data_IF_246329909394
#
_entry.id   IF_246329909394
#
_cell.length_a   1.000
_cell.length_b   1.000
_cell.length_c   1.000
_cell.angle_alpha   90.00
_cell.angle_beta   90.00
_cell.angle_gamma   90.00
#
_symmetry.space_group_name_H-M   'P 1'
#
loop_
_entity.id
_entity.type
_entity.pdbx_description
1 polymer ?
#
# COMPACT_ATOMS: atom_id res chain seq x y z
N UNK A 1 7.07 -9.73 21.86
CA UNK A 1 6.91 -9.83 20.56
C UNK A 1 4.95 -9.59 20.19
N UNK A 2 4.16 -10.14 21.25
CA UNK A 2 3.08 -9.93 20.93
C UNK A 2 2.31 -8.20 20.88
N UNK A 3 2.81 -7.52 21.80
CA UNK A 3 2.55 -6.04 21.84
C UNK A 3 3.42 -5.02 21.27
N UNK A 4 4.30 -5.58 20.06
CA UNK A 4 4.46 -4.61 19.21
C UNK A 4 3.27 -5.04 17.72
N UNK A 5 3.46 -6.07 17.87
CA UNK A 5 2.31 -6.47 16.59
C UNK A 5 0.99 -6.35 16.36
N UNK A 6 0.84 -6.08 17.85
CA UNK A 6 -1.06 -5.48 18.19
C UNK A 6 -0.84 -4.01 17.99
N UNK A 7 0.10 -3.02 18.24
CA UNK A 7 0.54 -1.41 17.43
C UNK A 7 0.40 -1.78 16.31
N UNK A 8 1.38 -2.41 15.38
CA UNK A 8 1.62 -2.26 14.15
C UNK A 8 0.46 -2.93 13.51
N UNK A 9 -0.22 -3.66 13.89
CA UNK A 9 -1.71 -3.98 12.66
C UNK A 9 -2.43 -2.62 13.44
N UNK A 10 -2.92 -2.24 14.83
CA UNK A 10 -3.72 -1.24 15.05
C UNK A 10 -3.30 0.05 13.91
N UNK A 11 -2.15 0.28 13.86
CA UNK A 11 -1.25 1.50 13.14
C UNK A 11 -2.16 1.42 11.53
N UNK A 12 -1.96 -0.09 10.67
CA UNK A 12 -2.33 -0.74 9.76
C UNK A 12 -4.48 -0.84 9.45
N UNK A 13 -4.69 -0.89 10.86
CA UNK A 13 -6.35 -0.48 10.49
C UNK A 13 -6.27 0.91 10.57
N UNK A 14 -5.84 1.69 11.27
CA UNK A 14 -6.11 3.17 11.26
C UNK A 14 -5.57 3.82 10.02
N UNK A 15 -4.85 3.61 9.31
CA UNK A 15 -4.64 3.89 7.62
C UNK A 15 -5.32 3.63 6.81
N UNK A 16 -5.77 2.37 6.96
CA UNK A 16 -7.33 1.63 6.41
C UNK A 16 -8.54 2.46 6.32
N UNK A 17 -8.18 2.73 7.57
CA UNK A 17 -9.95 3.59 8.28
C UNK A 17 -9.83 5.03 7.86
N UNK A 18 -8.81 5.68 7.82
CA UNK A 18 -8.77 6.80 7.35
C UNK A 18 -8.92 6.96 6.07
N UNK A 19 -8.35 6.71 5.05
CA UNK A 19 -8.57 6.49 3.81
C UNK A 19 -9.75 6.34 3.54
N UNK A 20 -10.47 5.29 3.74
CA UNK A 20 -11.61 4.70 3.56
C UNK A 20 -12.93 5.67 3.96
N UNK A 21 -13.07 6.27 5.29
CA UNK A 21 -13.39 7.46 5.77
C UNK A 21 -13.34 8.54 5.00
N UNK A 22 -12.48 9.11 3.65
CA UNK A 22 -12.52 9.96 3.27
C UNK A 22 -13.12 9.72 2.81
N UNK A 23 -13.24 8.74 1.57
CA UNK A 23 -14.19 8.10 0.50
C UNK A 23 -15.18 8.18 0.43
N UNK A 24 -15.79 7.84 1.46
CA UNK A 24 -17.07 7.54 1.93
C UNK A 24 -17.90 9.05 2.06
N UNK A 25 -16.86 10.16 3.04
CA UNK A 25 -17.19 11.45 3.10
C UNK A 25 -17.79 11.93 1.86
N UNK A 26 -16.61 11.70 1.02
CA UNK A 26 -16.45 12.52 -0.44
C UNK A 26 -17.60 12.55 -1.09
N UNK A 27 -18.11 10.76 -1.49
CA UNK A 27 -18.88 10.71 -1.87
C UNK A 27 -20.61 10.51 -1.38
N UNK A 28 -20.48 10.66 -0.09
CA UNK A 28 -22.45 10.52 0.75
C UNK A 28 -22.47 11.85 0.55
N UNK A 29 -21.53 13.21 0.44
CA UNK A 29 -21.35 14.47 0.15
C UNK A 29 -21.29 15.28 -1.09
N UNK A 30 -21.16 14.20 -1.91
CA UNK A 30 -21.38 14.51 -3.70
C UNK A 30 -20.13 15.79 -3.40
N UNK A 31 -19.34 15.78 -3.05
CA UNK A 31 -18.26 16.69 -3.03
C UNK A 31 -17.67 16.78 -4.54
N UNK A 32 -18.02 18.55 -4.55
CA UNK A 32 -17.27 18.76 -6.01
C UNK A 32 -15.99 19.18 -6.61
N UNK A 33 -16.01 19.61 -7.28
CA UNK A 33 -14.31 20.48 -7.62
C UNK A 33 -14.50 21.56 -6.64
N UNK A 34 -12.80 21.77 -6.48
CA UNK A 34 -12.79 23.08 -5.49
C UNK A 34 -10.82 23.62 -5.58
N UNK A 35 -10.68 24.39 -5.60
CA UNK A 35 -9.62 24.93 -5.97
C UNK A 35 -8.43 25.15 -4.90
N UNK A 36 -7.89 24.45 -3.96
CA UNK A 36 -6.79 24.84 -3.07
C UNK A 36 -6.07 25.54 -3.30
N UNK A 37 -5.12 25.90 -4.23
CA UNK A 37 -4.04 26.40 -4.57
C UNK A 37 -3.62 26.32 -5.84
N UNK A 38 -3.24 27.42 -7.05
CA UNK A 38 -2.57 27.23 -8.44
C UNK A 38 -2.06 26.17 -8.87
N UNK A 39 -1.24 25.63 -7.86
CA UNK A 39 -1.08 23.86 -8.10
C UNK A 39 -1.96 22.89 -7.71
N UNK A 40 -2.73 22.97 -6.76
CA UNK A 40 -3.46 21.50 -6.20
C UNK A 40 -5.17 22.02 -6.28
N UNK A 41 -5.88 21.19 -6.82
CA UNK A 41 -7.46 21.16 -6.45
C UNK A 41 -7.55 20.06 -5.98
N UNK A 42 -8.63 19.66 -4.99
CA UNK A 42 -9.94 18.82 -5.01
C UNK A 42 -10.31 18.59 -5.99
N UNK A 43 -10.55 17.57 -6.58
CA UNK A 43 -11.16 17.19 -7.75
C UNK A 43 -11.81 15.37 -7.87
N UNK A 44 -12.77 14.83 -7.09
CA UNK A 44 -13.11 13.22 -6.96
C UNK A 44 -13.03 13.16 -8.18
N UNK A 45 -12.55 12.00 -8.78
CA UNK A 45 -12.97 11.27 -10.03
C UNK A 45 -12.96 9.63 -9.10
N UNK A 46 -13.84 8.82 -9.84
CA UNK A 46 -13.56 7.75 -9.74
C UNK A 46 -13.13 6.77 -11.28
N UNK A 47 -11.32 6.64 -10.72
CA UNK A 47 -10.82 5.94 -11.64
C UNK A 47 -10.98 4.57 -12.14
N UNK A 48 -11.59 4.24 -13.41
CA UNK A 48 -12.09 2.50 -13.43
C UNK A 48 -11.02 1.54 -14.20
N UNK A 49 -9.83 2.70 -14.77
CA UNK A 49 -8.96 1.67 -14.97
C UNK A 49 -7.54 1.47 -14.27
N UNK A 50 -8.07 1.21 -12.74
CA UNK A 50 -7.66 0.33 -11.58
C UNK A 50 -6.41 0.34 -11.48
N UNK A 51 -5.27 0.81 -12.44
CA UNK A 51 -4.07 0.97 -12.12
C UNK A 51 -3.21 2.61 -12.80
N UNK A 52 -2.77 2.68 -12.51
CA UNK A 52 -1.45 3.54 -13.44
C UNK A 52 -1.06 3.01 -14.32
N UNK A 53 -0.48 1.70 -14.08
CA UNK A 53 0.13 1.08 -15.82
C UNK A 53 -1.19 1.14 -16.91
N UNK A 54 -2.25 0.54 -16.40
CA UNK A 54 -3.47 0.45 -17.45
C UNK A 54 -3.65 2.10 -17.90
N UNK A 55 -3.00 2.34 -17.24
CA UNK A 55 -3.52 4.31 -18.18
C UNK A 55 -2.50 4.63 -19.20
N UNK A 56 -1.06 4.48 -18.05
CA UNK A 56 0.53 4.64 -19.06
C UNK A 56 0.68 3.93 -20.40
N UNK A 57 0.16 2.74 -20.50
CA UNK A 57 0.21 1.15 -21.04
C UNK A 57 -0.66 1.40 -21.89
N UNK A 58 -1.77 2.09 -21.73
CA UNK A 58 -3.11 1.71 -22.84
C UNK A 58 -3.78 0.56 -22.86
N UNK A 59 -3.10 -0.35 -21.55
CA UNK A 59 -3.66 -1.79 -21.55
C UNK A 59 -4.90 -2.02 -20.85
N UNK A 60 -5.41 -2.76 -20.98
CA UNK A 60 -6.88 -3.13 -20.79
C UNK A 60 -6.91 -4.48 -19.52
N UNK A 61 -6.09 -4.76 -18.62
CA UNK A 61 -6.27 -5.76 -17.94
C UNK A 61 -7.27 -5.36 -17.17
N UNK A 62 -7.94 -6.39 -16.66
CA UNK A 62 -9.77 -6.35 -15.88
C UNK A 62 -9.42 -6.34 -14.75
N UNK A 63 -10.59 -5.60 -13.78
CA UNK A 63 -10.59 -5.87 -12.23
C UNK A 63 -10.34 -7.09 -11.82
N UNK A 64 -10.27 -8.02 -12.38
CA UNK A 64 -10.08 -9.14 -11.74
C UNK A 64 -8.77 -9.65 -11.56
N UNK A 65 -7.91 -9.31 -12.72
CA UNK A 65 -6.56 -9.43 -12.85
C UNK A 65 -5.90 -8.33 -11.65
N UNK A 66 -6.50 -7.32 -11.47
CA UNK A 66 -5.73 -6.48 -10.48
C UNK A 66 -6.08 -6.93 -9.09
N UNK A 67 -7.19 -7.50 -8.75
CA UNK A 67 -7.77 -8.12 -7.53
C UNK A 67 -6.29 -9.33 -7.43
N UNK A 68 -6.52 -10.23 -8.31
CA UNK A 68 -5.45 -11.21 -8.13
C UNK A 68 -4.41 -11.19 -7.97
N UNK A 69 -3.39 -10.03 -8.44
CA UNK A 69 -2.40 -9.34 -8.47
C UNK A 69 -2.34 -8.98 -7.00
N UNK A 70 -2.90 -7.78 -7.07
CA UNK A 70 -2.62 -7.14 -5.13
C UNK A 70 -2.60 -8.33 -4.38
N UNK A 71 -3.66 -9.42 -4.31
CA UNK A 71 -3.65 -10.43 -3.20
C UNK A 71 -2.54 -10.74 -3.39
N UNK A 72 -2.08 -11.65 -4.59
CA UNK A 72 -0.82 -12.24 -4.25
C UNK A 72 0.50 -11.81 -4.17
N UNK A 73 0.41 -10.27 -4.41
CA UNK A 73 1.96 -9.05 -3.92
C UNK A 73 1.24 -9.27 -2.40
N UNK A 74 0.03 -8.39 -1.80
CA UNK A 74 -0.44 -8.47 -0.19
C UNK A 74 0.68 -9.73 0.80
N UNK A 75 0.27 -11.26 -0.11
CA UNK A 75 0.82 -12.29 0.67
C UNK A 75 2.09 -12.09 0.71
N UNK A 76 2.95 -11.84 -0.45
CA UNK A 76 4.55 -11.82 -0.51
C UNK A 76 4.92 -11.14 0.87
N UNK A 77 4.37 -9.49 1.04
CA UNK A 77 4.56 -8.60 1.46
C UNK A 77 4.44 -8.90 2.81
N UNK A 78 3.22 -9.13 3.20
CA UNK A 78 3.00 -10.20 4.48
C UNK A 78 3.84 -11.06 5.12
N UNK A 79 4.53 -11.96 4.18
CA UNK A 79 5.89 -13.20 4.43
C UNK A 79 6.86 -11.96 4.87
N UNK A 80 7.31 -10.99 4.24
CA UNK A 80 8.47 -10.59 4.44
C UNK A 80 8.23 -9.52 5.63
N UNK A 81 7.35 -9.22 5.58
CA UNK A 81 6.98 -8.40 6.75
C UNK A 81 6.84 -8.93 8.01
N UNK A 82 6.78 -10.38 8.23
CA UNK A 82 6.73 -11.36 9.05
C UNK A 82 7.79 -11.66 9.72
N UNK A 83 8.87 -11.93 8.40
CA UNK A 83 10.20 -12.60 8.71
C UNK A 83 11.17 -11.59 9.02
N UNK A 84 10.74 -9.54 8.90
CA UNK A 84 11.38 -8.51 9.22
C UNK A 84 10.97 -8.79 10.20
N UNK A 85 9.86 -8.68 11.17
CA UNK A 85 9.34 -8.27 12.17
C UNK A 85 9.87 -9.61 13.15
N UNK A 86 10.72 -10.77 13.02
CA UNK A 86 11.32 -11.96 13.56
C UNK A 86 12.44 -11.51 14.01
N UNK A 87 13.22 -10.70 12.97
CA UNK A 87 14.52 -9.97 13.30
C UNK A 87 14.72 -9.66 14.91
N UNK A 88 16.20 -9.95 15.43
CA UNK A 88 16.30 -9.54 16.80
C UNK A 88 16.37 -7.98 16.41
N UNK A 89 16.88 -7.30 15.60
CA UNK A 89 18.14 -6.18 14.80
C UNK A 89 16.90 -5.62 14.01
N UNK A 90 15.65 -5.91 14.24
CA UNK A 90 14.29 -5.32 13.14
C UNK A 90 14.68 -3.53 13.17
N UNK A 91 14.93 -2.80 11.38
CA UNK A 91 14.68 -1.87 11.65
C UNK A 91 13.35 -0.98 11.33
N UNK A 92 13.37 -0.11 12.47
CA UNK A 92 11.49 0.97 12.48
C UNK A 92 11.16 1.46 11.47
N UNK A 93 12.17 2.01 10.26
CA UNK A 93 12.22 2.45 8.95
C UNK A 93 11.25 2.00 8.51
N UNK A 94 11.52 0.34 8.19
CA UNK A 94 11.58 -0.63 7.72
C UNK A 94 10.15 -1.26 7.55
N UNK A 95 9.79 -1.13 8.98
CA UNK A 95 8.49 -1.76 9.47
C UNK A 95 7.03 -0.73 9.28
N UNK A 96 7.56 0.66 9.71
CA UNK A 96 6.93 1.65 9.05
C UNK A 96 6.48 1.35 7.48
N UNK A 97 7.62 1.37 6.58
CA UNK A 97 6.95 1.63 4.98
C UNK A 97 6.58 0.42 4.71
N UNK A 98 6.72 -0.99 5.87
CA UNK A 98 5.91 -1.80 5.12
C UNK A 98 4.38 -2.14 6.02
N UNK A 99 4.29 -1.28 6.39
CA UNK A 99 2.88 -0.80 7.20
C UNK A 99 2.00 -0.23 6.25
N UNK A 100 2.81 0.60 5.82
CA UNK A 100 2.15 1.83 5.21
C UNK A 100 1.88 0.61 3.80
N UNK A 101 2.60 0.36 2.84
CA UNK A 101 2.56 -0.49 1.56
C UNK A 101 1.25 -1.48 1.99
N UNK A 102 1.08 -2.17 3.39
CA UNK A 102 0.26 -3.00 3.36
C UNK A 102 -1.65 -2.57 3.79
N UNK A 103 -1.37 -1.35 4.53
CA UNK A 103 -2.16 -0.70 4.43
C UNK A 103 -2.80 -0.08 2.94
N UNK A 104 -1.64 0.58 2.01
CA UNK A 104 -2.55 0.50 0.86
C UNK A 104 -2.70 -0.20 -0.09
N UNK A 105 -2.11 -1.05 -0.54
CA UNK A 105 -2.90 -2.80 -0.77
C UNK A 105 -3.84 -3.11 -0.02
N UNK A 106 -4.65 -3.17 1.12
CA UNK A 106 -5.55 -3.31 1.61
C UNK A 106 -6.42 -2.27 1.22
N UNK A 107 -6.48 -1.16 1.12
CA UNK A 107 -6.84 0.32 0.68
C UNK A 107 -7.31 -0.30 -0.96
N UNK A 108 -6.57 -0.27 -1.93
CA UNK A 108 -6.27 -0.91 -3.17
C UNK A 108 -7.44 -1.91 -3.45
N UNK A 109 -7.45 -2.97 -2.75
CA UNK A 109 -8.30 -4.27 -2.87
C UNK A 109 -9.82 -3.71 -2.34
N UNK A 110 -9.94 -2.88 -1.34
CA UNK A 110 -11.40 -2.52 -0.75
C UNK A 110 -12.10 -1.55 -1.88
N UNK A 111 -11.16 -0.58 -2.20
CA UNK A 111 -11.48 0.31 -3.45
C UNK A 111 -12.23 -0.92 -4.54
N UNK A 112 -11.54 -1.91 -5.13
CA UNK A 112 -12.29 -2.77 -6.08
C UNK A 112 -13.13 -3.28 -5.85
N UNK A 113 -13.34 -3.69 -4.51
CA UNK A 113 -14.43 -4.62 -4.03
C UNK A 113 -15.88 -3.71 -4.01
N UNK A 114 -15.74 -2.43 -3.60
CA UNK A 114 -16.65 -1.57 -3.44
C UNK A 114 -16.74 -0.68 -4.01
N UNK A 115 -16.07 -0.08 -5.05
CA UNK A 115 -16.26 1.12 -5.68
C UNK A 115 -15.89 1.07 -7.39
N UNK A 116 -15.35 -0.38 -7.67
CA UNK A 116 -15.55 -0.76 -9.10
C UNK A 116 -14.31 -0.41 -9.75
N UNK A 117 -13.10 0.60 -9.26
CA UNK A 117 -12.22 1.57 -9.61
C UNK A 117 -12.01 1.90 -8.03
N UNK A 118 -11.38 3.33 -8.03
CA UNK A 118 -10.46 3.81 -6.95
C UNK A 118 -11.33 5.64 -6.77
N UNK A 119 -11.80 6.02 -6.35
CA UNK A 119 -12.08 7.32 -5.86
C UNK A 119 -10.84 7.93 -5.22
N UNK A 120 -10.28 8.93 -6.44
CA UNK A 120 -9.11 9.57 -6.51
C UNK A 120 -9.80 11.12 -5.75
N UNK A 121 -8.89 12.13 -5.57
CA UNK A 121 -9.92 13.14 -4.92
C UNK A 121 -8.63 14.11 -4.93
N UNK A 122 -7.67 14.21 -4.79
CA UNK A 122 -6.14 15.47 -4.82
C UNK A 122 -5.46 15.19 -6.07
N UNK A 123 -6.01 16.44 -7.14
CA UNK A 123 -5.61 17.01 -8.36
C UNK A 123 -4.31 17.72 -8.36
N UNK A 124 -3.03 17.21 -8.92
CA UNK A 124 -1.84 17.77 -8.93
C UNK A 124 -1.64 18.23 -10.69
N UNK A 125 -2.39 19.59 -10.67
CA UNK A 125 -2.83 20.38 -11.62
C UNK A 125 -1.80 20.15 -12.83
N UNK A 126 -1.97 19.54 -14.22
CA UNK A 126 -1.20 19.39 -14.81
C UNK A 126 -0.96 17.86 -14.97
N UNK A 127 -0.74 16.93 -14.17
CA UNK A 127 0.07 15.53 -14.12
C UNK A 127 -1.44 14.77 -13.51
N UNK A 128 -1.94 14.52 -11.93
CA UNK A 128 -2.50 13.61 -12.10
C UNK A 128 -3.73 13.85 -10.95
N UNK A 129 -4.51 13.13 -10.73
CA UNK A 129 -5.41 12.50 -9.97
C UNK A 129 -4.97 11.40 -9.10
N UNK A 130 -5.28 11.79 -7.56
CA UNK A 130 -4.31 10.41 -6.53
C UNK A 130 -5.19 10.55 -5.39
N UNK A 131 -5.29 9.25 -4.36
CA UNK A 131 -5.25 9.60 -3.17
C UNK A 131 -4.97 9.49 -1.76
N UNK A 132 -5.23 9.11 -0.93
CA UNK A 132 -3.91 8.80 0.52
C UNK A 132 -3.45 7.43 0.30
N UNK A 133 -4.44 6.25 -0.26
CA UNK A 133 -4.16 5.30 -0.85
C UNK A 133 -2.75 4.84 -1.44
N UNK A 134 -2.30 6.03 -2.41
CA UNK A 134 -1.42 6.50 -3.57
C UNK A 134 0.03 6.61 -2.47
N UNK A 135 -0.47 8.01 -1.85
CA UNK A 135 0.12 8.56 -0.84
C UNK A 135 0.99 7.51 0.06
N UNK A 136 0.21 6.38 0.66
CA UNK A 136 0.84 5.28 1.80
C UNK A 136 1.80 4.48 0.79
N UNK A 137 1.39 4.12 -0.47
CA UNK A 137 2.64 3.90 -1.22
C UNK A 137 3.48 4.40 -1.68
N UNK A 138 3.13 5.28 -2.17
CA UNK A 138 4.43 5.92 -2.75
C UNK A 138 5.62 6.52 -1.46
N UNK A 139 4.70 6.79 -0.45
CA UNK A 139 6.19 7.47 0.72
C UNK A 139 7.10 5.41 1.10
N UNK A 140 5.69 4.43 0.92
CA UNK A 140 6.74 3.04 1.61
C UNK A 140 7.82 2.73 0.03
N UNK A 141 7.52 2.96 -0.99
CA UNK A 141 8.60 2.77 -1.80
C UNK A 141 10.14 3.46 -1.80
N UNK A 142 9.54 4.76 -1.50
CA UNK A 142 10.79 5.60 -0.75
C UNK A 142 11.65 5.14 0.07
N UNK A 143 10.87 4.58 1.53
CA UNK A 143 11.13 4.62 2.54
C UNK A 143 12.44 2.98 2.20
N UNK A 144 11.74 1.97 1.64
CA UNK A 144 12.12 0.55 1.24
C UNK A 144 13.45 0.76 0.28
N UNK A 145 13.19 1.08 -0.77
CA UNK A 145 13.88 1.45 -1.47
C UNK A 145 15.63 2.28 -1.20
N UNK A 146 14.99 3.74 -0.04
CA UNK A 146 16.31 3.94 0.88
C UNK A 146 16.72 3.58 1.91
N UNK A 147 16.30 2.66 2.32
CA UNK A 147 16.32 0.80 3.05
C UNK A 147 17.55 0.07 2.60
N UNK A 148 16.65 -0.44 1.35
CA UNK A 148 17.71 -1.21 0.70
C UNK A 148 18.93 -0.70 0.39
N UNK A 149 19.18 0.27 -0.86
CA UNK A 149 20.45 0.97 -1.17
C UNK A 149 21.39 1.47 -0.30
N UNK A 150 20.89 1.57 1.31
CA UNK A 150 21.83 2.01 2.42
C UNK A 150 22.08 0.33 2.79
N UNK A 151 21.22 -0.80 2.98
CA UNK A 151 21.68 -1.76 4.09
C UNK A 151 22.45 -2.79 2.70
N UNK A 152 22.57 -2.11 1.45
CA UNK A 152 22.93 -2.76 0.19
C UNK A 152 24.00 -4.36 0.62
N UNK A 153 24.87 -4.34 1.19
CA UNK A 153 25.24 -5.48 1.79
C UNK A 153 24.75 -6.40 2.52
N UNK A 154 23.86 -6.32 2.91
CA UNK A 154 22.70 -7.19 3.79
C UNK A 154 21.58 -7.37 2.87
N UNK A 155 21.49 -7.30 1.85
CA UNK A 155 20.36 -7.31 0.69
C UNK A 155 21.24 -8.51 -0.22
N UNK A 156 22.54 -8.40 -0.36
CA UNK A 156 23.29 -8.84 -1.29
C UNK A 156 23.56 -10.36 -1.02
N UNK A 157 23.85 -10.35 0.61
CA UNK A 157 23.93 -11.83 1.06
C UNK A 157 22.88 -12.25 1.97
N UNK A 158 21.43 -11.70 1.65
CA UNK A 158 20.33 -12.55 1.82
C UNK A 158 20.31 -13.91 1.20
N UNK A 159 20.17 -14.74 1.29
CA UNK A 159 19.35 -16.33 0.85
C UNK A 159 18.12 -16.51 1.17
N UNK A 160 17.69 -16.74 0.14
CA UNK A 160 16.02 -17.32 -0.37
C UNK A 160 15.64 -18.56 0.98
N UNK A 161 17.06 -19.38 1.02
CA UNK A 161 17.36 -20.48 2.34
C UNK A 161 16.53 -19.78 3.41
N UNK A 162 16.71 -18.57 3.70
CA UNK A 162 16.81 -18.06 5.18
C UNK A 162 14.77 -17.81 5.23
N UNK A 163 14.59 -17.29 4.22
CA UNK A 163 13.26 -17.31 4.46
C UNK A 163 12.41 -18.21 4.16
N UNK A 164 12.77 -19.26 3.47
CA UNK A 164 11.98 -20.95 3.11
C UNK A 164 12.05 -21.30 4.63
N UNK A 165 13.26 -21.14 5.30
CA UNK A 165 13.26 -21.88 6.75
C UNK A 165 12.62 -21.42 7.60
N UNK A 166 12.34 -19.65 7.70
CA UNK A 166 11.17 -19.25 8.67
C UNK A 166 9.96 -19.63 8.02
N UNK A 167 9.73 -19.50 7.24
CA UNK A 167 7.94 -20.36 6.40
C UNK A 167 8.15 -21.69 7.37
N UNK A 168 8.51 -22.38 7.01
CA UNK A 168 8.80 -23.43 7.47
C UNK A 168 8.61 -23.83 8.94
N UNK A 169 9.52 -23.34 10.05
CA UNK A 169 8.99 -22.70 10.98
C UNK A 169 7.81 -22.17 11.40
N UNK A 170 7.18 -21.35 10.59
CA UNK A 170 5.99 -20.08 11.15
C UNK A 170 4.76 -21.39 11.29
N UNK A 171 5.11 -22.35 9.90
CA UNK A 171 3.63 -23.24 10.13
C UNK A 171 3.81 -24.46 11.12
N UNK A 172 5.39 -24.83 11.19
CA UNK A 172 5.58 -26.12 11.86
C UNK A 172 5.00 -25.89 13.73
N UNK A 173 5.31 -24.48 14.34
CA UNK A 173 5.02 -23.98 15.32
C UNK A 173 3.49 -23.58 15.90
N UNK A 174 2.48 -23.65 14.55
CA UNK A 174 1.05 -23.62 14.89
C UNK A 174 0.91 -24.34 15.64
#
# INVERSE_FOLDING_TARGET
>A
MKKYVNRNLLLIIIYVMIDQLIKIYIDSYNLNYHDLTDVIAFRPVLNDRYSYVNNVFNCNMGIELHIILITLALIVIIIFYKYILAENNKSKELIVGFNLLIAGCICSLIDKFFWSGSLDYIWLKGFFIFDLKDVYISISEVIIITWVIINYKLVIHFRTRDLIRFIKESIIKQ
#
